data_IF_199130616058
#
_entry.id   IF_199130616058
#
_cell.length_a   1.000
_cell.length_b   1.000
_cell.length_c   1.000
_cell.angle_alpha   90.00
_cell.angle_beta   90.00
_cell.angle_gamma   90.00
#
_symmetry.space_group_name_H-M   'P 1'
#
loop_
_entity.id
_entity.type
_entity.pdbx_description
1 polymer ?
#
# COMPACT_ATOMS: atom_id res chain seq x y z
N UNK A 1 -36.97 19.37 -10.98
CA UNK A 1 -36.13 17.87 -11.34
C UNK A 1 -34.41 18.52 -11.65
N UNK A 2 -34.65 20.08 -11.82
CA UNK A 2 -32.89 20.40 -12.14
C UNK A 2 -32.32 19.93 -10.59
N UNK A 3 -32.67 20.33 -9.11
CA UNK A 3 -31.96 20.25 -8.27
C UNK A 3 -32.32 18.60 -7.73
N UNK A 4 -32.53 17.45 -8.39
CA UNK A 4 -32.68 16.23 -8.34
C UNK A 4 -31.59 15.52 -9.12
N UNK A 5 -31.23 16.10 -10.33
CA UNK A 5 -30.17 15.49 -10.97
C UNK A 5 -28.87 16.00 -10.57
N UNK A 6 -28.44 17.41 -10.26
CA UNK A 6 -27.61 18.43 -9.27
C UNK A 6 -26.90 17.27 -7.91
N UNK A 7 -28.26 16.69 -7.04
CA UNK A 7 -27.94 15.92 -5.93
C UNK A 7 -27.39 14.73 -6.27
N UNK A 8 -27.47 13.96 -7.39
CA UNK A 8 -27.98 12.46 -7.80
C UNK A 8 -25.86 12.87 -8.33
N UNK A 9 -25.87 13.62 -9.03
CA UNK A 9 -24.28 14.01 -9.80
C UNK A 9 -23.01 14.03 -8.79
N UNK A 10 -23.58 15.11 -7.90
CA UNK A 10 -22.91 15.45 -6.54
C UNK A 10 -22.92 14.00 -5.23
N UNK A 11 -23.43 13.46 -5.14
CA UNK A 11 -23.47 12.03 -4.67
C UNK A 11 -22.43 10.94 -5.49
N UNK A 12 -22.62 11.01 -6.67
CA UNK A 12 -22.10 10.18 -7.20
C UNK A 12 -20.30 10.42 -6.79
N UNK A 13 -19.92 11.62 -7.10
CA UNK A 13 -18.70 12.28 -6.81
C UNK A 13 -18.25 12.33 -5.97
N UNK A 14 -19.09 12.37 -4.73
CA UNK A 14 -18.50 12.02 -3.44
C UNK A 14 -18.61 10.30 -2.94
N UNK A 15 -19.23 9.61 -3.48
CA UNK A 15 -18.87 8.72 -3.24
C UNK A 15 -17.69 7.98 -4.07
N UNK A 16 -17.46 8.39 -5.17
CA UNK A 16 -15.79 8.15 -6.04
C UNK A 16 -14.87 8.40 -4.81
N UNK A 17 -14.88 9.71 -4.45
CA UNK A 17 -14.06 10.27 -3.61
C UNK A 17 -13.63 9.80 -2.40
N UNK A 18 -14.70 8.89 -1.71
CA UNK A 18 -14.39 8.04 -0.79
C UNK A 18 -14.08 6.91 -1.08
N UNK A 19 -14.38 6.93 -1.85
CA UNK A 19 -13.49 5.11 -2.17
C UNK A 19 -12.46 5.53 -2.83
N UNK A 20 -12.03 6.66 -3.11
CA UNK A 20 -10.45 6.47 -3.54
C UNK A 20 -9.58 7.15 -2.26
N UNK A 21 -10.18 7.76 -1.52
CA UNK A 21 -10.01 8.08 -0.26
C UNK A 21 -9.57 6.80 0.80
N UNK A 22 -10.61 5.82 0.86
CA UNK A 22 -10.31 4.72 1.48
C UNK A 22 -8.83 3.74 0.85
N UNK A 23 -8.83 3.82 -0.76
CA UNK A 23 -8.10 2.69 -1.06
C UNK A 23 -6.88 3.69 -0.82
N UNK A 24 -6.51 4.83 -0.55
CA UNK A 24 -5.35 5.49 -0.33
C UNK A 24 -4.85 5.39 1.17
N UNK A 25 -5.93 4.92 2.03
CA UNK A 25 -5.77 4.95 3.41
C UNK A 25 -5.12 3.56 3.20
N UNK A 26 -6.13 2.45 2.90
CA UNK A 26 -5.62 1.01 2.56
C UNK A 26 -4.33 0.43 2.18
N UNK A 27 -3.74 1.48 0.90
CA UNK A 27 -2.50 1.33 0.36
C UNK A 27 -1.61 1.87 1.46
N UNK A 28 -1.43 2.99 2.12
CA UNK A 28 -0.77 3.55 2.94
C UNK A 28 -0.48 2.62 4.22
N UNK A 29 -1.64 1.78 4.87
CA UNK A 29 -1.73 0.88 5.87
C UNK A 29 -1.04 -0.66 5.19
N UNK A 30 -1.32 -0.97 3.95
CA UNK A 30 -0.62 -1.40 3.21
C UNK A 30 0.97 -1.77 3.22
N UNK A 31 1.37 -0.65 2.94
CA UNK A 31 3.01 -0.40 2.91
C UNK A 31 3.81 -0.39 4.42
N UNK A 32 2.64 0.14 5.29
CA UNK A 32 3.80 0.40 6.34
C UNK A 32 3.67 -1.05 7.27
N UNK A 33 2.70 -2.16 6.89
CA UNK A 33 2.65 -3.59 7.19
C UNK A 33 3.89 -4.37 6.58
N UNK A 34 3.94 -3.83 5.52
CA UNK A 34 5.36 -4.42 4.51
C UNK A 34 6.36 -4.37 5.14
N UNK A 35 6.51 -2.89 5.45
CA UNK A 35 7.85 -2.53 6.22
C UNK A 35 7.92 -2.81 7.41
N UNK A 36 7.57 -3.03 8.37
CA UNK A 36 7.25 -3.60 10.12
C UNK A 36 7.40 -4.83 9.70
N UNK A 37 6.99 -5.65 8.65
CA UNK A 37 7.47 -6.92 8.31
C UNK A 37 8.40 -7.40 7.70
N UNK A 38 9.24 -6.21 7.36
CA UNK A 38 10.58 -6.77 6.18
C UNK A 38 11.82 -7.48 7.14
N UNK A 39 12.14 -8.75 6.75
CA UNK A 39 13.15 -9.52 6.36
C UNK A 39 14.00 -9.22 5.59
N UNK A 40 15.19 -9.04 5.42
CA UNK A 40 16.22 -9.15 4.84
C UNK A 40 16.77 -10.78 3.69
N UNK A 41 15.91 -11.74 4.59
CA UNK A 41 16.13 -13.03 4.29
C UNK A 41 14.88 -13.75 3.37
N UNK A 42 13.74 -12.42 2.94
CA UNK A 42 12.90 -12.66 2.35
C UNK A 42 13.13 -12.79 0.95
N UNK A 43 12.89 -13.80 0.30
CA UNK A 43 12.66 -13.19 -1.59
C UNK A 43 12.42 -12.04 -1.90
N UNK A 44 13.58 -11.12 -2.62
CA UNK A 44 13.21 -9.84 -2.93
C UNK A 44 14.36 -9.53 -4.30
N UNK A 45 14.28 -8.24 -5.12
CA UNK A 45 15.49 -7.41 -6.06
C UNK A 45 16.83 -8.28 -5.49
N UNK A 46 16.75 -7.63 -3.83
CA UNK A 46 18.55 -7.72 -3.64
C UNK A 46 18.73 -8.76 -3.04
N UNK A 47 18.02 -9.77 -2.75
CA UNK A 47 18.06 -11.26 -2.15
C UNK A 47 17.59 -12.37 -3.23
N UNK A 48 18.28 -13.05 -3.14
CA UNK A 48 18.43 -14.67 -4.35
C UNK A 48 18.36 -15.18 -3.07
N UNK A 49 17.33 -16.41 -2.70
CA UNK A 49 16.70 -17.13 -1.64
C UNK A 49 15.89 -17.98 -2.77
N UNK A 50 16.21 -19.42 -2.26
CA UNK A 50 14.99 -20.40 -1.77
C UNK A 50 14.07 -20.13 -0.73
N UNK A 51 13.80 -19.42 -0.07
CA UNK A 51 12.82 -19.47 0.95
C UNK A 51 11.73 -19.08 0.78
N UNK A 52 10.29 -19.30 1.35
CA UNK A 52 8.92 -18.90 1.05
C UNK A 52 9.70 -17.41 1.65
N UNK A 53 8.97 -16.09 1.65
CA UNK A 53 8.66 -15.05 1.85
C UNK A 53 7.69 -15.13 3.23
N UNK A 54 8.73 -13.99 4.30
CA UNK A 54 8.17 -14.28 5.66
C UNK A 54 7.27 -12.92 6.03
N UNK A 55 7.32 -11.99 4.87
CA UNK A 55 6.40 -10.75 5.47
C UNK A 55 5.03 -11.18 5.21
N UNK A 56 4.54 -10.43 5.78
CA UNK A 56 2.43 -10.43 6.02
C UNK A 56 1.80 -10.11 4.92
N UNK A 57 2.01 -9.81 3.96
CA UNK A 57 1.89 -9.81 2.51
C UNK A 57 2.34 -10.09 1.75
N UNK A 58 3.53 -11.38 1.75
CA UNK A 58 4.21 -12.06 0.99
C UNK A 58 5.13 -11.72 0.32
N UNK A 59 5.66 -12.65 -0.96
CA UNK A 59 6.22 -11.99 -1.68
C UNK A 59 6.12 -10.27 -2.20
N UNK A 60 4.73 -9.65 -2.65
CA UNK A 60 4.77 -8.79 -3.22
C UNK A 60 5.48 -7.88 -1.92
N UNK A 61 4.84 -7.69 -0.67
CA UNK A 61 5.56 -7.01 0.90
C UNK A 61 6.48 -7.08 1.04
N UNK A 62 7.06 -8.33 0.81
CA UNK A 62 9.27 -8.72 0.56
C UNK A 62 9.66 -7.76 -0.31
N UNK A 63 8.82 -7.56 -1.91
CA UNK A 63 9.70 -6.59 -2.88
C UNK A 63 9.63 -5.43 -2.46
N UNK A 64 7.99 -5.07 -2.29
CA UNK A 64 7.50 -3.36 -1.89
C UNK A 64 8.85 -2.71 -0.98
N UNK A 65 8.97 -3.87 0.07
CA UNK A 65 9.76 -3.48 1.48
C UNK A 65 11.23 -2.75 1.07
N UNK A 66 11.65 -4.00 0.91
CA UNK A 66 13.15 -4.11 -0.58
C UNK A 66 13.06 -2.62 -0.90
N UNK A 67 12.78 -2.13 -1.85
CA UNK A 67 12.43 -0.87 -2.72
C UNK A 67 12.45 0.45 -1.69
N UNK A 68 11.15 0.13 -0.87
CA UNK A 68 11.11 1.47 -0.18
C UNK A 68 12.58 1.99 0.60
N UNK A 69 12.83 0.36 1.26
CA UNK A 69 13.94 0.87 2.30
C UNK A 69 15.33 1.26 1.43
N UNK A 70 15.32 1.06 -0.14
CA UNK A 70 16.26 1.42 -0.59
C UNK A 70 16.29 3.16 -1.13
N UNK A 71 15.13 3.26 -1.67
CA UNK A 71 14.83 4.63 -1.96
C UNK A 71 14.71 5.40 -0.82
N UNK A 72 14.10 5.67 0.54
CA UNK A 72 13.90 6.35 1.40
C UNK A 72 14.92 6.37 2.11
N UNK A 73 15.33 4.43 3.05
CA UNK A 73 16.15 4.37 4.03
C UNK A 73 15.27 4.40 5.25
N UNK A 74 16.17 4.10 6.36
CA UNK A 74 15.59 4.02 7.73
C UNK A 74 14.52 4.49 7.71
N UNK A 75 14.07 5.98 7.86
CA UNK A 75 12.58 6.62 7.85
C UNK A 75 11.94 6.05 6.97
N UNK A 76 11.98 4.97 6.07
CA UNK A 76 10.47 4.44 5.28
C UNK A 76 9.54 3.70 6.95
N UNK A 77 9.94 3.54 7.88
CA UNK A 77 9.77 2.75 8.94
C UNK A 77 8.57 3.95 9.55
N UNK A 78 8.87 5.22 9.51
CA UNK A 78 7.96 6.27 10.07
C UNK A 78 6.55 6.97 8.70
N UNK A 79 6.15 5.71 8.01
CA UNK A 79 5.35 5.59 7.43
C UNK A 79 3.71 5.12 7.98
#
# INVERSE_FOLDING_TARGET
>A
MARVVAAIKAAVVRFGVLLFAAALIGAGVALAVALLSYSPLDPSFNTVTGRAATNWLGSIGSHVADVLLQLLGWPALAL
#
